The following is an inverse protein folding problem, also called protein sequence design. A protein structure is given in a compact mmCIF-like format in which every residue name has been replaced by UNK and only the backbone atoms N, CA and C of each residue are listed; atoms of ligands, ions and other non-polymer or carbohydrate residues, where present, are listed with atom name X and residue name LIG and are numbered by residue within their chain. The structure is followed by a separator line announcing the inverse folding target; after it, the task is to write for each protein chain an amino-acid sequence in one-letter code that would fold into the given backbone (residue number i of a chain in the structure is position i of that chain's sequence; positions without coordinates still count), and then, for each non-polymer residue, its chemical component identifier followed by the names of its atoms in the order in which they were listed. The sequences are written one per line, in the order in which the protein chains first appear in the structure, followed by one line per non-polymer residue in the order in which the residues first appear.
data_IF_247969358100
#
_entry.id   IF_247969358100
#
_cell.length_a   1.000
_cell.length_b   1.000
_cell.length_c   1.000
_cell.angle_alpha   90.00
_cell.angle_beta   90.00
_cell.angle_gamma   90.00
#
_symmetry.space_group_name_H-M   'P 1'
#
loop_
_entity.id
_entity.type
_entity.pdbx_description
1 polymer ?
#
# COMPACT_ATOMS: atom_id res chain seq x y z
N UNK A 1 -24.32 11.07 1.17
CA UNK A 1 -22.85 11.92 1.01
C UNK A 1 -22.20 12.24 1.75
N UNK A 2 -22.15 12.11 3.46
CA UNK A 2 -20.62 12.43 4.07
C UNK A 2 -19.95 11.09 4.32
N UNK A 3 -20.74 9.88 3.96
CA UNK A 3 -20.16 8.90 4.76
C UNK A 3 -19.27 8.56 3.25
N UNK A 4 -19.44 9.11 2.08
CA UNK A 4 -18.89 8.65 1.13
C UNK A 4 -18.02 9.43 0.64
N UNK A 5 -17.92 10.60 1.39
CA UNK A 5 -16.52 11.61 1.28
C UNK A 5 -15.76 11.20 2.10
N UNK A 6 -15.72 10.58 3.48
CA UNK A 6 -15.08 9.53 4.46
C UNK A 6 -14.15 8.39 3.73
N UNK A 7 -15.40 7.68 3.36
CA UNK A 7 -15.04 6.72 2.74
C UNK A 7 -13.49 7.13 1.76
N UNK A 8 -13.82 7.98 0.68
CA UNK A 8 -13.08 8.28 -0.14
C UNK A 8 -11.57 9.22 -0.08
N UNK A 9 -11.96 9.62 1.60
CA UNK A 9 -10.84 10.31 2.38
C UNK A 9 -9.84 9.10 2.85
N UNK A 10 -10.22 8.08 3.47
CA UNK A 10 -9.89 6.80 4.28
C UNK A 10 -8.97 6.42 2.91
N UNK A 11 -9.78 5.79 1.68
CA UNK A 11 -9.10 5.37 0.47
C UNK A 11 -7.67 6.27 0.15
N UNK A 12 -7.76 7.26 -0.14
CA UNK A 12 -6.24 8.76 -0.10
C UNK A 12 -5.30 8.43 0.66
N UNK A 13 -5.82 8.05 1.79
CA UNK A 13 -4.80 8.00 3.12
C UNK A 13 -3.95 6.86 3.10
N UNK A 14 -4.79 6.04 2.69
CA UNK A 14 -4.20 4.34 2.70
C UNK A 14 -3.08 4.03 1.28
N UNK A 15 -3.75 5.07 0.62
CA UNK A 15 -3.04 5.13 -0.71
C UNK A 15 -1.19 5.43 -0.86
N UNK A 16 -1.72 7.18 -0.34
CA UNK A 16 -0.42 8.14 0.11
C UNK A 16 0.41 7.11 1.24
N UNK A 17 -0.14 6.84 2.11
CA UNK A 17 0.57 6.33 3.30
C UNK A 17 1.17 4.79 2.82
N UNK A 18 1.21 3.41 1.71
CA UNK A 18 1.82 2.83 1.13
C UNK A 18 2.70 2.87 0.42
N UNK A 19 2.41 4.12 -0.60
CA UNK A 19 3.37 4.90 -1.44
C UNK A 19 4.59 5.53 -0.78
N UNK A 20 4.61 5.84 0.41
CA UNK A 20 5.44 6.52 1.35
C UNK A 20 6.13 5.36 1.79
N UNK A 21 5.35 4.45 2.35
CA UNK A 21 5.88 3.54 2.98
C UNK A 21 7.11 2.53 2.04
N UNK A 22 6.32 2.31 0.97
CA UNK A 22 7.01 1.95 -0.18
C UNK A 22 8.27 2.64 -0.94
N UNK A 23 8.32 3.43 -0.74
CA UNK A 23 9.43 4.41 -0.89
C UNK A 23 10.56 4.28 -0.12
N UNK A 24 10.14 4.10 1.07
CA UNK A 24 11.11 4.29 1.98
C UNK A 24 11.34 2.63 2.54
N UNK A 25 10.97 1.52 2.00
CA UNK A 25 11.75 0.35 1.83
C UNK A 25 12.38 0.02 0.79
N UNK A 26 11.94 1.21 -0.38
CA UNK A 26 12.70 1.07 -1.34
C UNK A 26 14.32 1.39 -1.36
N UNK A 27 13.81 2.42 -0.85
CA UNK A 27 15.30 2.91 0.03
C UNK A 27 16.32 2.22 0.71
N UNK A 28 15.91 1.78 1.62
CA UNK A 28 16.65 0.83 2.89
C UNK A 28 16.73 -0.84 2.31
N UNK A 29 16.65 -1.46 0.84
CA UNK A 29 16.77 -2.38 0.48
C UNK A 29 18.34 -2.72 0.79
N UNK A 30 18.66 -3.72 1.94
CA UNK A 30 20.00 -4.33 1.99
C UNK A 30 20.81 -5.58 1.12
N UNK A 31 21.65 -4.22 0.76
CA UNK A 31 22.51 -5.57 -0.85
C UNK A 31 23.90 -6.44 -0.22
N UNK A 32 23.44 -7.13 -0.65
CA UNK A 32 24.87 -8.15 -0.04
C UNK A 32 25.96 -7.86 -0.27
N UNK A 33 27.10 -7.92 0.31
CA UNK A 33 28.34 -7.85 -0.41
C UNK A 33 29.55 -8.62 -0.60
N UNK A 34 30.78 -8.30 -1.35
CA UNK A 34 31.52 -9.82 -1.57
C UNK A 34 32.37 -9.55 -0.56
N UNK A 35 32.56 -11.11 0.62
CA UNK A 35 33.66 -10.86 1.02
C UNK A 35 33.18 -11.27 2.72
N UNK A 36 31.73 -11.51 3.15
CA UNK A 36 30.48 -11.47 4.02
C UNK A 36 30.87 -12.95 4.29
N UNK A 37 31.00 -12.75 5.92
CA UNK A 37 31.11 -14.24 6.74
C UNK A 37 29.42 -14.95 6.78
N UNK A 38 29.58 -16.29 7.09
CA UNK A 38 28.64 -17.03 7.25
C UNK A 38 27.48 -16.67 7.61
N UNK A 39 28.10 -15.74 9.46
CA UNK A 39 26.80 -15.53 10.08
C UNK A 39 26.07 -13.87 9.38
N UNK A 40 27.31 -13.23 8.29
CA UNK A 40 26.99 -11.97 8.35
C UNK A 40 25.57 -12.24 6.81
N UNK A 41 26.09 -13.04 6.49
CA UNK A 41 25.16 -13.62 5.16
C UNK A 41 23.94 -14.07 5.79
N UNK A 42 23.52 -14.42 6.77
CA UNK A 42 22.29 -15.05 7.44
C UNK A 42 21.71 -13.62 8.38
N UNK A 43 22.55 -12.96 8.72
CA UNK A 43 21.61 -11.83 9.08
C UNK A 43 21.22 -11.12 7.99
N UNK A 44 21.85 -10.63 6.92
CA UNK A 44 21.44 -10.32 5.90
C UNK A 44 20.24 -10.52 5.51
N UNK A 45 20.35 -12.40 5.35
CA UNK A 45 19.00 -13.12 4.57
C UNK A 45 17.76 -12.44 5.53
N UNK A 46 17.86 -12.51 6.82
CA UNK A 46 17.04 -12.24 7.68
C UNK A 46 16.07 -10.71 7.37
N UNK A 47 17.32 -9.14 7.40
CA UNK A 47 17.06 -8.67 7.23
C UNK A 47 16.27 -8.34 5.62
N UNK A 48 16.32 -8.61 4.26
CA UNK A 48 16.19 -8.87 3.34
C UNK A 48 14.57 -9.23 3.39
N UNK A 49 14.48 -10.82 4.16
CA UNK A 49 13.20 -11.12 4.41
C UNK A 49 12.39 -10.51 4.62
N UNK A 50 12.81 -9.31 6.02
CA UNK A 50 12.05 -8.49 6.70
C UNK A 50 11.19 -7.52 5.82
N UNK A 51 12.66 -7.08 5.15
CA UNK A 51 12.25 -5.40 4.31
C UNK A 51 11.02 -6.00 2.96
N UNK A 52 11.10 -7.57 2.44
CA UNK A 52 10.26 -8.04 1.56
C UNK A 52 9.12 -8.16 2.22
N UNK A 53 8.70 -8.64 3.02
CA UNK A 53 7.41 -8.62 4.32
C UNK A 53 7.06 -7.22 3.93
N UNK A 54 7.96 -6.09 4.66
CA UNK A 54 7.29 -4.87 4.60
C UNK A 54 6.73 -4.30 2.82
N UNK A 55 7.19 -4.75 1.82
CA UNK A 55 6.97 -4.59 0.71
C UNK A 55 5.35 -5.22 0.61
N UNK A 56 5.26 -6.11 1.15
CA UNK A 56 4.14 -7.14 0.46
C UNK A 56 3.31 -6.63 1.62
N UNK A 57 3.72 -5.89 2.97
CA UNK A 57 2.38 -5.41 3.38
C UNK A 57 1.94 -3.42 2.84
N UNK A 58 3.34 -2.95 2.43
CA UNK A 58 3.03 -1.57 1.58
C UNK A 58 1.93 -1.85 0.52
N UNK A 59 2.26 -2.96 -0.60
CA UNK A 59 1.97 -3.20 -1.52
C UNK A 59 -0.07 -3.51 -1.26
N UNK A 60 0.11 -4.01 0.05
CA UNK A 60 -1.52 -4.42 0.74
C UNK A 60 -2.27 -3.41 0.63
N UNK A 61 -1.62 -2.29 1.22
CA UNK A 61 -2.02 -0.99 1.80
C UNK A 61 -2.43 -0.15 -0.04
N UNK A 62 -1.40 -0.16 -0.71
CA UNK A 62 -2.01 0.79 -1.73
C UNK A 62 -3.36 0.25 -2.62
N UNK A 63 -3.62 -1.52 -2.83
CA UNK A 63 -4.25 -2.49 -3.32
C UNK A 63 -5.50 -1.63 -2.48
N UNK A 64 -5.65 -1.79 -1.12
CA UNK A 64 -6.89 -1.65 -0.30
C UNK A 64 -7.08 -0.32 -0.38
N UNK A 65 -6.00 0.59 -0.29
CA UNK A 65 -6.86 1.99 -0.46
C UNK A 65 -7.11 2.22 -1.32
N UNK A 66 -6.33 1.85 -2.88
CA UNK A 66 -7.29 1.70 -4.35
C UNK A 66 -8.92 1.04 -4.02
N UNK A 67 -8.74 -0.01 -3.56
CA UNK A 67 -10.29 -0.54 -3.68
C UNK A 67 -11.32 0.19 -2.98
N UNK A 68 -10.73 1.09 -1.77
CA UNK A 68 -11.62 1.84 -1.40
C UNK A 68 -12.05 2.77 -2.41
N UNK A 69 -10.78 3.43 -2.84
CA UNK A 69 -11.83 4.90 -3.54
C UNK A 69 -12.47 4.27 -5.24
N UNK A 70 -12.40 2.85 -5.76
CA UNK A 70 -13.24 2.29 -6.39
C UNK A 70 -14.18 2.22 -6.07
N UNK A 71 -14.50 1.93 -4.92
CA UNK A 71 -16.12 1.44 -4.41
C UNK A 71 -16.39 3.10 -4.11
N UNK A 72 -16.26 3.90 -3.40
CA UNK A 72 -16.63 4.97 -3.20
C UNK A 72 -16.71 5.92 -4.80
N UNK A 73 -16.42 5.80 -5.40
CA UNK A 73 -16.83 6.08 -7.00
C UNK A 73 -17.89 5.58 -7.57
N UNK A 74 -17.63 4.03 -7.28
CA UNK A 74 -18.95 3.07 -7.71
C UNK A 74 -20.16 3.26 -7.40
N UNK A 75 -20.17 3.28 -6.05
CA UNK A 75 -21.45 3.34 -4.90
C UNK A 75 -21.86 5.08 -5.27
N UNK A 76 -21.23 5.81 -5.85
CA UNK A 76 -22.01 7.25 -6.23
C UNK A 76 -22.71 7.36 -7.55
N UNK A 77 -22.61 6.09 -8.54
CA UNK A 77 -23.37 5.77 -9.90
C UNK A 77 -24.64 5.68 -9.34
N UNK A 78 -24.92 4.51 -8.52
CA UNK A 78 -26.52 4.33 -8.15
C UNK A 78 -27.26 5.40 -7.47
N UNK A 79 -26.74 6.34 -7.61
CA UNK A 79 -27.89 7.62 -7.58
C UNK A 79 -28.17 8.64 -7.86
N UNK A 80 -27.80 8.05 -9.12
CA UNK A 80 -27.96 9.59 -10.12
C UNK A 80 -29.12 9.53 -11.20
N UNK A 81 -29.57 7.95 -11.17
CA UNK A 81 -30.49 7.68 -12.17
C UNK A 81 -31.87 7.10 -11.60
N UNK A 82 -32.59 7.80 -11.10
CA UNK A 82 -33.89 7.91 -10.50
C UNK A 82 -34.92 9.51 -10.33
N UNK A 83 -34.41 10.43 -11.61
CA UNK A 83 -35.92 11.35 -11.70
C UNK A 83 -35.48 11.95 -13.22
N UNK A 84 -36.15 11.90 -14.38
CA UNK A 84 -37.12 12.68 -15.10
C UNK A 84 -37.70 11.59 -16.03
N UNK A 85 -39.14 11.26 -15.56
CA UNK A 85 -39.91 11.11 -16.14
C UNK A 85 -41.21 11.61 -15.35
#
# INVERSE_FOLDING_TARGET
MIIEKRLLAGGVALLVSGFVLSAIIALDTPTGQSGMTEDEILDLMETQRQNDDMGILAGILVGVGFLLILISFGARRRSGGRNTM
#
